data_IF_848071176860
#
_entry.id   IF_848071176860
#
_cell.length_a   1.000
_cell.length_b   1.000
_cell.length_c   1.000
_cell.angle_alpha   90.00
_cell.angle_beta   90.00
_cell.angle_gamma   90.00
#
_symmetry.space_group_name_H-M   'P 1'
#
loop_
_entity.id
_entity.type
_entity.pdbx_description
1 polymer ?
#
# COMPACT_ATOMS: atom_id res chain seq x y z
N UNK A 1 3.90 -5.75 -15.82
CA UNK A 1 2.78 -6.38 -14.70
C UNK A 1 2.58 -4.45 -13.70
N UNK A 2 3.52 -3.96 -13.46
CA UNK A 2 3.85 -2.81 -12.85
C UNK A 2 2.71 -1.52 -13.05
N UNK A 3 2.72 -0.96 -14.59
CA UNK A 3 2.44 0.30 -15.27
C UNK A 3 0.42 -0.44 -15.45
N UNK A 4 0.19 -1.70 -15.17
CA UNK A 4 -1.19 -2.22 -15.13
C UNK A 4 -1.80 -2.01 -13.84
N UNK A 5 -1.14 -2.24 -12.47
CA UNK A 5 -1.30 -2.20 -11.24
C UNK A 5 -1.40 -0.91 -11.44
N UNK A 6 -0.81 0.41 -11.49
CA UNK A 6 -0.65 1.77 -11.50
C UNK A 6 -1.67 2.29 -12.13
N UNK A 7 -2.20 2.14 -13.27
CA UNK A 7 -3.54 2.24 -13.61
C UNK A 7 -4.86 2.03 -13.50
N UNK A 8 -5.13 0.17 -12.60
CA UNK A 8 -6.11 0.25 -11.79
C UNK A 8 -5.88 0.88 -11.03
N UNK A 9 -5.29 1.12 -9.74
CA UNK A 9 -5.08 1.77 -9.04
C UNK A 9 -5.63 3.07 -8.85
N UNK A 10 -5.12 3.88 -9.39
CA UNK A 10 -6.16 5.18 -9.96
C UNK A 10 -7.00 5.08 -10.46
N UNK A 11 -7.89 4.22 -11.20
CA UNK A 11 -9.47 3.95 -11.14
C UNK A 11 -10.26 3.67 -9.63
N UNK A 12 -9.52 2.72 -9.23
CA UNK A 12 -9.98 2.30 -7.74
C UNK A 12 -9.89 3.19 -7.08
N UNK A 13 -8.79 3.87 -6.66
CA UNK A 13 -9.04 5.80 -6.31
C UNK A 13 -10.42 6.42 -6.27
N UNK A 14 -10.53 6.65 -7.44
CA UNK A 14 -11.43 7.18 -8.53
C UNK A 14 -12.44 6.61 -7.86
N UNK A 15 -12.82 5.84 -8.11
CA UNK A 15 -13.98 4.37 -7.63
C UNK A 15 -14.51 4.80 -5.95
N UNK A 16 -13.46 4.52 -5.26
CA UNK A 16 -13.80 4.73 -3.56
C UNK A 16 -12.70 5.66 -3.14
N UNK A 17 -12.99 6.77 -3.25
CA UNK A 17 -11.70 7.56 -2.56
C UNK A 17 -11.88 7.69 -1.29
N UNK A 18 -12.04 6.87 -0.64
CA UNK A 18 -12.34 6.85 1.26
C UNK A 18 -11.88 4.62 1.56
N UNK A 19 -11.45 4.33 2.41
CA UNK A 19 -11.77 3.61 3.40
C UNK A 19 -12.90 3.57 3.90
N UNK A 20 -14.05 4.26 3.99
CA UNK A 20 -15.24 4.11 4.34
C UNK A 20 -15.79 3.67 3.20
N UNK A 21 -16.00 4.06 2.25
CA UNK A 21 -16.18 3.76 0.61
C UNK A 21 -16.28 2.14 -0.18
N UNK A 22 -15.00 1.52 0.69
CA UNK A 22 -14.41 0.34 -0.12
C UNK A 22 -14.73 -0.70 1.17
N UNK A 23 -15.20 -0.22 2.47
CA UNK A 23 -15.73 -0.98 3.53
C UNK A 23 -17.29 -0.92 3.28
N UNK A 24 -17.64 -0.06 2.76
CA UNK A 24 -19.61 -0.09 2.45
C UNK A 24 -19.44 -1.26 1.26
N UNK A 25 -18.72 -1.50 0.25
CA UNK A 25 -18.79 -1.69 -1.01
C UNK A 25 -19.19 -3.74 -0.94
N UNK A 26 -19.61 -4.08 -1.59
CA UNK A 26 -19.61 -5.50 -1.23
C UNK A 26 -18.05 -6.17 -1.45
N UNK A 27 -17.56 -6.89 -1.35
CA UNK A 27 -16.51 -8.11 -1.82
C UNK A 27 -16.48 -8.24 -3.16
N UNK A 28 -17.78 -8.35 -3.54
CA UNK A 28 -17.51 -9.27 -5.03
C UNK A 28 -17.78 -8.23 -5.94
N UNK A 29 -17.93 -7.14 -5.79
CA UNK A 29 -17.64 -5.87 -6.56
C UNK A 29 -16.23 -5.20 -6.80
N UNK A 30 -15.51 -5.66 -5.67
CA UNK A 30 -14.40 -4.91 -5.75
C UNK A 30 -12.92 -6.49 -6.15
N UNK A 31 -13.54 -7.58 -5.98
CA UNK A 31 -12.91 -8.50 -6.69
C UNK A 31 -13.00 -8.69 -8.37
N UNK A 32 -14.60 -8.25 -8.94
CA UNK A 32 -14.86 -8.04 -10.35
C UNK A 32 -13.96 -6.86 -10.82
N UNK A 33 -13.24 -5.80 -9.84
CA UNK A 33 -13.26 -5.04 -10.65
C UNK A 33 -11.62 -5.07 -10.85
N UNK A 34 -10.87 -6.06 -9.62
CA UNK A 34 -9.54 -6.71 -9.98
C UNK A 34 -9.30 -7.90 -10.47
N UNK A 35 -10.02 -8.29 -11.45
CA UNK A 35 -9.89 -9.42 -12.46
C UNK A 35 -8.68 -9.11 -12.88
N UNK A 36 -8.55 -7.79 -13.41
CA UNK A 36 -7.59 -7.87 -15.17
C UNK A 36 -5.92 -8.01 -13.88
N UNK A 37 -5.90 -7.85 -12.72
CA UNK A 37 -4.68 -7.99 -12.02
C UNK A 37 -3.71 -9.01 -11.19
N UNK A 38 -4.84 -10.55 -11.48
CA UNK A 38 -5.33 -11.84 -10.59
C UNK A 38 -5.11 -11.85 -9.44
N UNK A 39 -5.15 -13.00 -8.65
CA UNK A 39 -5.29 -13.02 -7.30
C UNK A 39 -6.91 -11.99 -6.62
N UNK A 40 -7.45 -11.55 -7.26
CA UNK A 40 -8.52 -10.17 -7.09
C UNK A 40 -9.40 -10.70 -6.07
N UNK A 41 -9.98 -11.97 -5.79
CA UNK A 41 -10.43 -12.28 -4.49
C UNK A 41 -9.84 -12.21 -3.56
N UNK A 42 -8.84 -12.49 -3.20
CA UNK A 42 -7.86 -12.85 -2.22
C UNK A 42 -7.62 -11.24 -1.78
N UNK A 43 -7.54 -10.56 -3.07
CA UNK A 43 -6.74 -8.94 -2.83
C UNK A 43 -8.26 -8.21 -2.13
N UNK A 44 -9.05 -8.37 -2.93
CA UNK A 44 -10.92 -7.66 -2.39
C UNK A 44 -10.89 -8.14 -0.69
N UNK A 45 -10.58 -9.30 -0.73
CA UNK A 45 -10.61 -9.50 1.06
C UNK A 45 -9.99 -8.94 2.32
N UNK A 46 -8.66 -9.04 1.78
CA UNK A 46 -7.29 -8.16 2.15
C UNK A 46 -7.72 -6.32 2.09
N UNK A 47 -8.17 -5.79 0.93
CA UNK A 47 -8.19 -4.29 0.85
C UNK A 47 -9.51 -4.05 1.78
N UNK A 48 -10.66 -4.65 1.62
CA UNK A 48 -11.81 -4.37 2.64
C UNK A 48 -11.36 -4.37 4.03
N UNK A 49 -10.85 -5.62 4.65
CA UNK A 49 -9.77 -5.87 5.90
C UNK A 49 -9.14 -4.69 6.31
N UNK A 50 -7.98 -4.28 5.67
CA UNK A 50 -6.97 -3.60 5.42
C UNK A 50 -8.09 -2.36 5.67
N UNK A 51 -9.00 -2.31 4.81
CA UNK A 51 -9.03 -0.62 5.19
C UNK A 51 -10.67 -0.71 6.50
N UNK A 52 -11.25 -1.26 7.24
CA UNK A 52 -11.69 -1.87 8.40
C UNK A 52 -10.58 -1.54 9.12
N UNK A 53 -9.32 -2.06 9.28
CA UNK A 53 -8.54 -1.85 10.37
C UNK A 53 -7.79 -0.62 10.51
N UNK A 54 -7.13 -0.22 8.97
CA UNK A 54 -6.68 1.15 8.81
C UNK A 54 -7.69 2.58 9.62
N UNK A 55 -9.16 2.20 9.81
CA UNK A 55 -9.62 3.65 10.43
C UNK A 55 -10.51 3.42 11.73
N UNK A 56 -10.21 1.68 12.25
CA UNK A 56 -10.75 1.36 13.79
C UNK A 56 -9.85 1.00 14.66
N UNK A 57 -8.89 0.44 14.32
CA UNK A 57 -7.78 -0.36 14.84
C UNK A 57 -6.63 0.57 15.28
N UNK A 58 -6.22 1.14 16.66
CA UNK A 58 -5.17 1.34 17.10
C UNK A 58 -3.89 1.32 16.45
N UNK A 59 -3.13 1.91 15.57
CA UNK A 59 -2.35 1.01 15.07
C UNK A 59 -0.63 2.61 14.82
N UNK A 60 0.19 2.17 15.19
CA UNK A 60 1.46 3.12 14.53
C UNK A 60 2.09 3.06 13.44
N UNK A 61 2.14 1.80 13.44
CA UNK A 61 3.09 1.20 11.61
C UNK A 61 1.96 0.29 11.11
N UNK A 62 2.08 0.52 9.55
CA UNK A 62 0.94 -0.19 9.25
C UNK A 62 1.11 -1.42 8.95
N UNK A 63 2.19 -1.87 9.32
CA UNK A 63 2.26 -3.57 9.37
C UNK A 63 1.47 -3.99 10.28
N UNK A 64 1.29 -3.49 11.16
CA UNK A 64 0.19 -3.93 12.57
C UNK A 64 -1.23 -4.16 11.62
N UNK A 65 -1.63 -4.10 10.36
CA UNK A 65 -2.44 -3.73 10.08
C UNK A 65 -2.53 -4.95 8.67
N UNK A 66 -4.14 -5.65 8.77
CA UNK A 66 -4.05 -6.76 7.60
C UNK A 66 -3.68 -6.69 6.16
N UNK A 67 -2.56 -7.67 5.66
CA UNK A 67 -2.35 -7.43 3.95
C UNK A 67 -1.14 -6.65 4.08
N UNK A 68 -0.40 -5.75 5.27
CA UNK A 68 0.92 -5.02 4.92
C UNK A 68 1.91 -5.61 5.50
N UNK A 69 2.37 -6.18 4.38
CA UNK A 69 3.87 -6.79 4.73
C UNK A 69 5.42 -5.93 4.64
N UNK A 70 6.16 -6.27 5.00
CA UNK A 70 7.70 -5.41 4.80
C UNK A 70 7.60 -4.39 3.96
N UNK A 71 7.60 -4.63 3.01
CA UNK A 71 7.61 -3.46 1.45
C UNK A 71 6.24 -2.42 1.97
N UNK A 72 5.07 -2.87 2.37
CA UNK A 72 4.39 -1.77 2.50
C UNK A 72 4.40 -0.35 3.54
N UNK A 73 5.20 -1.38 5.02
CA UNK A 73 6.04 -0.70 5.99
C UNK A 73 6.68 0.06 5.47
N UNK A 74 7.93 -0.13 5.26
CA UNK A 74 9.07 0.47 4.28
C UNK A 74 8.36 1.29 3.81
N UNK A 75 7.34 1.13 2.55
CA UNK A 75 7.28 2.80 2.01
C UNK A 75 6.82 3.49 2.80
N UNK A 76 5.69 2.97 4.12
CA UNK A 76 5.35 4.00 4.58
C UNK A 76 6.25 5.22 5.25
N UNK A 77 7.27 4.32 5.97
CA UNK A 77 8.16 4.90 6.85
C UNK A 77 9.29 5.83 5.76
N UNK A 78 9.43 5.63 4.45
CA UNK A 78 9.67 6.22 3.49
C UNK A 78 9.27 7.86 3.25
N UNK A 79 8.11 7.39 2.59
CA UNK A 79 6.82 7.88 1.89
C UNK A 79 6.39 9.13 2.66
N UNK A 80 5.72 8.67 4.03
CA UNK A 80 4.89 8.93 4.93
C UNK A 80 5.24 9.62 6.27
N UNK A 81 6.34 9.43 7.14
CA UNK A 81 6.88 9.54 7.77
C UNK A 81 8.34 10.55 8.04
N UNK A 82 8.80 10.05 6.40
CA UNK A 82 10.27 10.74 6.30
C UNK A 82 11.24 10.10 7.17
N UNK A 83 11.07 9.17 7.42
CA UNK A 83 12.16 7.83 8.34
C UNK A 83 13.09 7.02 7.57
N UNK A 84 12.96 7.90 6.57
CA UNK A 84 13.80 7.20 4.91
C UNK A 84 15.51 6.45 5.61
N UNK A 85 16.52 7.30 6.14
CA UNK A 85 17.34 6.94 6.96
C UNK A 85 17.51 5.04 7.68
N UNK A 86 16.52 5.21 8.61
CA UNK A 86 16.15 4.68 9.42
C UNK A 86 15.79 3.09 8.94
N UNK A 87 15.45 3.32 7.48
CA UNK A 87 15.25 2.11 6.66
C UNK A 87 15.91 1.14 5.89
N UNK A 88 15.80 -0.15 5.66
CA UNK A 88 16.36 -1.28 5.13
C UNK A 88 15.50 -1.82 4.62
N UNK A 89 15.43 -1.46 2.89
CA UNK A 89 14.38 -1.75 1.90
C UNK A 89 14.55 -3.18 1.91
N UNK A 90 14.23 -4.52 1.51
CA UNK A 90 14.67 -5.31 0.13
C UNK A 90 13.86 -5.72 -1.08
N UNK A 91 13.19 -4.34 -0.98
CA UNK A 91 12.17 -4.57 -3.09
C UNK A 91 13.13 -3.65 -3.37
N UNK A 92 13.80 -3.97 -4.54
CA UNK A 92 14.60 -3.45 -5.51
C UNK A 92 14.57 -2.05 -5.99
N UNK A 93 12.97 -1.60 -6.18
CA UNK A 93 12.95 -0.21 -6.47
C UNK A 93 12.93 0.64 -5.40
N UNK A 94 12.80 0.16 -3.92
CA UNK A 94 12.43 0.75 -3.11
C UNK A 94 14.31 1.22 -2.67
N UNK A 95 15.16 0.32 -2.17
CA UNK A 95 16.80 0.22 -2.44
C UNK A 95 17.27 1.02 -3.58
N UNK A 96 16.75 1.35 -4.49
CA UNK A 96 17.23 2.06 -5.48
C UNK A 96 16.80 3.78 -5.24
N UNK A 97 15.46 4.06 -4.73
CA UNK A 97 14.97 5.21 -4.09
C UNK A 97 16.26 5.50 -3.04
N UNK A 98 16.05 4.37 -1.99
CA UNK A 98 16.91 5.00 -0.49
C UNK A 98 18.34 5.21 -0.85
N UNK A 99 19.17 4.12 -2.06
CA UNK A 99 20.55 4.63 -2.56
C UNK A 99 20.21 5.87 -2.98
N UNK A 100 19.57 6.47 -4.04
CA UNK A 100 19.44 8.17 -4.74
C UNK A 100 19.03 9.27 -3.42
N UNK A 101 18.32 8.90 -2.08
CA UNK A 101 17.97 9.89 -1.05
C UNK A 101 19.21 9.72 -0.12
N UNK A 102 20.62 8.62 -0.11
CA UNK A 102 21.62 8.91 0.58
C UNK A 102 22.82 9.83 -0.06
N UNK A 103 22.77 9.02 -1.41
CA UNK A 103 23.88 10.21 -2.33
C UNK A 103 23.08 11.50 -2.19
N UNK A 104 21.76 12.08 -2.16
CA UNK A 104 22.00 13.12 -2.47
C UNK A 104 21.47 14.24 -1.37
N UNK A 105 21.52 13.25 -0.15
CA UNK A 105 20.88 13.91 1.28
C UNK A 105 21.82 13.07 2.35
N UNK A 106 23.51 13.31 2.25
CA UNK A 106 24.45 12.52 3.23
C UNK A 106 24.07 12.76 4.98
N UNK A 107 23.90 12.10 5.48
CA UNK A 107 24.28 12.22 6.97
C UNK A 107 25.50 13.32 7.16
N UNK A 108 25.07 14.56 7.58
CA UNK A 108 26.36 15.13 8.18
C UNK A 108 27.75 14.34 9.35
#
# INVERSE_FOLDING_TARGET
PGQLATRLALKFFKKWPSPKEVIATEQQEISNFLKGIGLHEIRAKIIKRFSEEFISKPWTYPRELHGIGKYGDDSYRIFCLGDWKDVRPTDHLLNDYVDWLSDTYPRK
#
